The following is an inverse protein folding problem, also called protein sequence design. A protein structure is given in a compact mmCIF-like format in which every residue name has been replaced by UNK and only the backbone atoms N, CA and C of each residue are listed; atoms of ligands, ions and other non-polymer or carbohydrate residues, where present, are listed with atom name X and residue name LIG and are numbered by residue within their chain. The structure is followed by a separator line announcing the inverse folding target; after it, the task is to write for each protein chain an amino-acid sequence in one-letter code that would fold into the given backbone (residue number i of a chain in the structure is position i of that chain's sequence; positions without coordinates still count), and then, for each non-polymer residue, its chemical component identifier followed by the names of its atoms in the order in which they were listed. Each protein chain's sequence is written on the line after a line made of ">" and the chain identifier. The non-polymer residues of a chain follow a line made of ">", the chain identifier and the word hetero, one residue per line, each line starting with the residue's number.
data_IF_117949789041
#
_entry.id   IF_117949789041
#
_cell.length_a   1.000
_cell.length_b   1.000
_cell.length_c   1.000
_cell.angle_alpha   90.00
_cell.angle_beta   90.00
_cell.angle_gamma   90.00
#
_symmetry.space_group_name_H-M   'P 1'
#
loop_
_entity.id
_entity.type
_entity.pdbx_description
1 polymer ?
#
# COMPACT_ATOMS: atom_id res chain seq x y z
N UNK A 1 21.91 -23.16 6.21
CA UNK A 1 21.49 -23.50 6.99
C UNK A 1 21.63 -24.17 8.37
N UNK A 2 21.14 -24.31 9.46
CA UNK A 2 21.21 -25.06 10.86
C UNK A 2 21.07 -26.36 10.49
N UNK A 3 21.64 -27.19 11.56
CA UNK A 3 20.59 -28.14 12.32
C UNK A 3 20.23 -28.55 13.37
N UNK A 4 19.28 -28.88 13.95
CA UNK A 4 19.00 -28.45 15.21
C UNK A 4 18.55 -29.48 15.50
N UNK A 5 18.76 -30.48 17.04
CA UNK A 5 18.05 -31.18 17.46
C UNK A 5 16.79 -30.75 18.41
N UNK A 6 15.85 -31.09 17.92
CA UNK A 6 14.57 -30.76 19.05
C UNK A 6 13.92 -31.78 19.38
N UNK A 7 13.48 -31.88 20.72
CA UNK A 7 12.98 -33.07 21.85
C UNK A 7 11.49 -32.29 21.41
N UNK A 8 9.95 -33.03 20.93
CA UNK A 8 8.63 -32.55 20.87
C UNK A 8 8.13 -33.89 21.78
N UNK A 9 7.46 -33.43 22.63
CA UNK A 9 6.38 -34.35 23.65
C UNK A 9 7.39 -35.84 23.68
N UNK A 10 8.93 -35.38 24.18
CA UNK A 10 9.93 -37.10 23.86
C UNK A 10 10.49 -37.51 22.89
N UNK A 11 10.08 -37.37 22.21
CA UNK A 11 10.41 -37.61 20.57
C UNK A 11 11.73 -36.69 20.22
N UNK A 12 13.07 -37.27 19.80
CA UNK A 12 13.61 -36.54 19.29
C UNK A 12 13.55 -36.11 17.78
N UNK A 13 13.81 -34.95 17.14
CA UNK A 13 13.70 -34.76 15.68
C UNK A 13 14.95 -34.05 15.13
N UNK A 14 15.71 -34.00 14.21
CA UNK A 14 16.51 -33.47 13.64
C UNK A 14 15.73 -32.54 12.47
N UNK A 15 15.96 -31.50 12.77
CA UNK A 15 15.15 -30.18 11.81
C UNK A 15 16.44 -29.30 10.83
N UNK A 16 16.51 -28.71 9.68
CA UNK A 16 17.24 -27.94 9.12
C UNK A 16 16.38 -26.54 8.75
N UNK A 17 16.93 -25.52 9.89
CA UNK A 17 16.38 -24.40 9.71
C UNK A 17 17.79 -23.40 9.15
N UNK A 18 16.86 -23.04 8.15
CA UNK A 18 17.11 -21.61 7.47
C UNK A 18 17.56 -20.12 8.19
N UNK A 19 18.90 -20.15 8.10
CA UNK A 19 18.90 -18.51 8.95
C UNK A 19 18.67 -17.64 8.01
N UNK A 20 17.62 -16.82 8.37
CA UNK A 20 17.07 -15.54 7.26
C UNK A 20 15.52 -16.27 7.51
N UNK A 21 15.18 -16.53 7.71
CA UNK A 21 13.04 -16.34 8.80
C UNK A 21 13.37 -14.74 9.57
N UNK A 22 14.17 -14.11 9.24
CA UNK A 22 13.36 -12.74 9.57
C UNK A 22 12.48 -12.63 9.13
N UNK A 23 10.95 -12.99 9.60
CA UNK A 23 9.53 -12.73 8.79
C UNK A 23 9.38 -11.06 8.63
N UNK A 24 10.20 -10.65 7.67
CA UNK A 24 9.88 -9.14 6.96
C UNK A 24 9.47 -9.97 5.76
N UNK A 25 8.51 -10.58 6.09
CA UNK A 25 7.31 -10.67 4.70
C UNK A 25 7.71 -9.05 4.34
N UNK A 26 7.80 -8.49 2.79
CA UNK A 26 8.04 -7.20 2.75
C UNK A 26 6.33 -6.48 2.62
N UNK A 27 6.40 -5.42 3.68
CA UNK A 27 4.87 -5.06 3.86
C UNK A 27 4.61 -4.43 2.50
N UNK A 28 3.04 -4.96 2.10
CA UNK A 28 2.68 -4.48 0.81
C UNK A 28 2.84 -2.66 0.14
N UNK A 29 3.59 -2.79 -0.72
CA UNK A 29 3.59 -1.05 -0.54
C UNK A 29 2.29 -0.57 -1.08
N UNK A 30 1.99 0.21 0.15
CA UNK A 30 1.17 1.22 -0.16
C UNK A 30 0.43 1.95 -1.84
N UNK A 31 -0.70 1.62 -2.15
CA UNK A 31 -0.80 2.39 -3.50
C UNK A 31 -0.67 3.91 -3.38
N UNK A 32 0.04 4.59 -4.16
CA UNK A 32 -0.12 6.10 -4.23
C UNK A 32 -1.68 6.64 -4.32
N UNK A 33 -2.14 7.92 -3.86
CA UNK A 33 -3.31 7.99 -3.93
C UNK A 33 -3.53 8.65 -5.05
N UNK A 34 -4.82 8.86 -5.51
CA UNK A 34 -5.43 8.76 -6.90
C UNK A 34 -5.79 10.61 -7.35
N UNK A 35 -5.20 11.29 -8.24
CA UNK A 35 -5.03 12.62 -8.55
C UNK A 35 -6.25 12.29 -8.31
N UNK A 36 -6.53 14.41 -7.69
CA UNK A 36 -7.75 15.09 -7.64
C UNK A 36 -8.38 15.09 -8.93
N UNK A 37 -9.58 15.35 -9.18
CA UNK A 37 -10.36 15.64 -10.53
C UNK A 37 -10.01 17.04 -10.99
N UNK A 38 -10.02 17.71 -12.09
CA UNK A 38 -9.33 18.89 -12.85
C UNK A 38 -10.92 19.88 -12.76
N UNK A 39 -10.41 20.96 -12.44
CA UNK A 39 -11.39 22.04 -12.28
C UNK A 39 -12.26 22.63 -13.68
N UNK A 40 -13.74 22.17 -13.56
CA UNK A 40 -14.02 22.57 -14.25
C UNK A 40 -14.33 24.44 -14.68
N UNK A 41 -14.08 24.35 -16.25
CA UNK A 41 -14.23 26.04 -16.84
C UNK A 41 -15.46 27.07 -16.10
N UNK A 42 -14.68 28.18 -15.90
CA UNK A 42 -15.79 29.12 -15.32
C UNK A 42 -16.65 29.36 -16.33
N UNK A 43 -17.95 29.53 -15.89
CA UNK A 43 -19.46 30.40 -16.97
C UNK A 43 -18.90 31.61 -17.59
N UNK A 44 -19.51 31.39 -18.62
CA UNK A 44 -19.63 32.91 -18.94
C UNK A 44 -20.05 34.10 -18.34
N UNK A 45 -19.41 35.37 -18.36
CA UNK A 45 -20.45 36.57 -17.36
C UNK A 45 -21.95 37.03 -18.15
N UNK A 46 -22.82 37.31 -17.36
CA UNK A 46 -24.14 37.84 -18.11
C UNK A 46 -23.80 38.77 -18.66
N UNK A 47 -24.50 39.11 -20.17
CA UNK A 47 -24.52 40.63 -20.96
C UNK A 47 -25.08 41.42 -20.33
N UNK A 48 -24.50 42.76 -20.14
CA UNK A 48 -24.91 43.83 -19.94
C UNK A 48 -26.40 44.08 -20.57
N UNK A 49 -27.43 44.50 -19.94
CA UNK A 49 -28.38 45.03 -20.07
C UNK A 49 -28.39 46.84 -21.03
N UNK A 50 -29.30 46.76 -21.96
CA UNK A 50 -29.38 48.00 -22.94
C UNK A 50 -29.47 48.99 -21.89
N UNK A 51 -28.80 50.08 -22.48
CA UNK A 51 -29.04 51.68 -21.73
C UNK A 51 -30.73 52.27 -22.32
N UNK A 52 -31.25 52.77 -21.57
CA UNK A 52 -32.72 53.69 -21.91
C UNK A 52 -32.40 54.86 -22.32
N UNK A 53 -32.98 54.76 -23.36
CA UNK A 53 -32.92 56.08 -24.61
C UNK A 53 -33.29 57.45 -24.26
#
# INVERSE_FOLDING_TARGET
>A
MKNYTITVNGNVYEVTVEEGFTGKASAPKAAAPAPAPAAAPAAPAPAAAPAPA
#
